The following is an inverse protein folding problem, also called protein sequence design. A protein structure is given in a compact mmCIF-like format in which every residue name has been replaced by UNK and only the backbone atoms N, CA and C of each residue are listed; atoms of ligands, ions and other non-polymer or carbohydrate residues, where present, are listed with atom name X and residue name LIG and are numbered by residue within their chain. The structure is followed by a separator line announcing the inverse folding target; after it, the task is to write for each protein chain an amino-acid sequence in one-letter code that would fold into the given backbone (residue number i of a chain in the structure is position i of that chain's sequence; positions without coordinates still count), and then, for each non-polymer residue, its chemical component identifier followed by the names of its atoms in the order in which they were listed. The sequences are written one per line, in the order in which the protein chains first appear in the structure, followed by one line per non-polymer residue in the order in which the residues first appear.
data_IF_927265760703
#
_entry.id   IF_927265760703
#
_cell.length_a   1.000
_cell.length_b   1.000
_cell.length_c   1.000
_cell.angle_alpha   90.00
_cell.angle_beta   90.00
_cell.angle_gamma   90.00
#
_symmetry.space_group_name_H-M   'P 1'
#
loop_
_entity.id
_entity.type
_entity.pdbx_description
1 polymer ?
#
# COMPACT_ATOMS: atom_id res chain seq x y z
N UNK A 1 24.35 11.38 10.44
CA UNK A 1 22.98 10.47 11.39
C UNK A 1 24.10 10.03 12.50
N UNK A 2 23.06 10.58 13.59
CA UNK A 2 23.91 9.81 14.98
C UNK A 2 23.02 8.43 15.24
N UNK A 3 23.94 7.90 16.27
CA UNK A 3 23.83 6.38 16.84
C UNK A 3 22.02 6.67 17.27
N UNK A 4 21.36 7.98 17.91
CA UNK A 4 20.18 7.81 18.28
C UNK A 4 19.38 8.05 17.08
N UNK A 5 19.49 9.07 15.99
CA UNK A 5 18.79 8.96 14.86
C UNK A 5 18.54 7.94 13.95
N UNK A 6 20.07 7.07 14.37
CA UNK A 6 19.46 5.49 13.57
C UNK A 6 18.90 4.76 14.32
N UNK A 7 18.76 4.80 15.77
CA UNK A 7 17.65 3.64 16.41
C UNK A 7 16.42 4.81 16.46
N UNK A 8 16.10 5.71 16.47
CA UNK A 8 14.72 6.24 16.14
C UNK A 8 14.34 5.81 14.80
N UNK A 9 14.90 5.67 13.76
CA UNK A 9 14.40 5.36 12.13
C UNK A 9 14.24 3.90 12.17
N UNK A 10 15.06 3.02 12.96
CA UNK A 10 14.74 1.61 12.97
C UNK A 10 13.37 1.72 13.95
N UNK A 11 12.96 2.33 15.07
CA UNK A 11 11.84 2.10 15.82
C UNK A 11 10.44 2.39 14.45
N UNK A 12 10.75 2.91 13.98
CA UNK A 12 9.98 3.77 13.14
C UNK A 12 9.60 3.10 12.24
N UNK A 13 10.48 2.50 11.36
CA UNK A 13 10.32 1.26 10.44
C UNK A 13 9.87 -0.05 11.20
N UNK A 14 9.78 -0.52 12.09
CA UNK A 14 9.21 -1.24 12.94
C UNK A 14 8.09 -1.15 13.76
N UNK A 15 7.50 0.48 13.40
CA UNK A 15 6.21 0.76 13.61
C UNK A 15 5.64 0.91 12.30
N UNK A 16 5.75 1.22 11.78
CA UNK A 16 5.15 1.43 9.69
C UNK A 16 4.86 -0.83 9.46
N UNK A 17 5.92 -1.09 9.76
CA UNK A 17 5.79 -2.76 9.93
C UNK A 17 4.46 -3.59 10.05
N UNK A 18 4.59 -3.36 11.41
CA UNK A 18 3.22 -3.58 12.15
C UNK A 18 2.10 -3.17 11.91
N UNK A 19 2.23 -1.88 11.97
CA UNK A 19 0.86 -0.86 10.65
C UNK A 19 0.48 -2.33 9.43
N UNK A 20 1.59 -1.95 8.80
CA UNK A 20 1.02 -2.76 7.31
C UNK A 20 0.77 -4.23 8.02
N UNK A 21 1.11 -4.87 8.83
CA UNK A 21 0.33 -5.85 9.22
C UNK A 21 -0.79 -5.77 9.42
N UNK A 22 -1.20 -5.34 10.70
CA UNK A 22 -2.83 -5.14 10.39
C UNK A 22 -3.62 -4.36 9.73
N UNK A 23 -3.04 -3.82 8.64
CA UNK A 23 -3.73 -3.93 7.13
C UNK A 23 -3.68 -4.90 6.67
N UNK A 24 -2.99 -5.44 6.48
CA UNK A 24 -2.57 -6.30 5.55
C UNK A 24 -3.01 -7.79 6.14
N UNK A 25 -3.47 -8.16 7.22
CA UNK A 25 -4.22 -9.30 7.57
C UNK A 25 -5.38 -8.95 8.58
N UNK A 26 -5.88 -7.55 8.16
CA UNK A 26 -7.56 -7.28 8.56
C UNK A 26 -8.78 -8.03 8.38
N UNK A 27 -9.12 -8.54 9.36
CA UNK A 27 -10.53 -9.93 9.06
C UNK A 27 -11.46 -8.97 8.59
N UNK A 28 -11.60 -7.68 8.27
CA UNK A 28 -12.93 -7.01 7.48
C UNK A 28 -12.10 -6.23 6.77
N UNK A 29 -13.23 -5.51 5.67
CA UNK A 29 -12.80 -4.80 4.51
C UNK A 29 -11.80 -3.57 4.65
N UNK A 30 -10.89 -3.05 4.36
CA UNK A 30 -9.95 -1.83 4.42
C UNK A 30 -9.67 -0.81 2.66
N UNK A 31 -10.72 0.26 2.97
CA UNK A 31 -10.53 1.07 1.98
C UNK A 31 -9.22 1.93 2.06
N UNK A 32 -8.42 2.13 1.48
CA UNK A 32 -7.52 3.54 1.33
C UNK A 32 -7.64 4.58 0.13
N UNK A 33 -7.68 5.52 1.16
CA UNK A 33 -7.81 7.11 0.69
C UNK A 33 -6.40 7.64 0.69
N UNK A 34 -5.85 8.06 -0.21
CA UNK A 34 -5.31 8.74 -0.97
C UNK A 34 -5.37 10.50 -1.41
N UNK A 35 -5.02 11.26 -0.84
CA UNK A 35 -5.04 12.80 -0.65
C UNK A 35 -3.85 13.69 -0.70
N UNK A 36 -2.75 13.00 -1.02
CA UNK A 36 -1.61 13.34 -0.75
C UNK A 36 -0.71 12.51 -1.47
N UNK A 37 1.64 13.02 -1.44
CA UNK A 37 1.82 12.07 -1.37
C UNK A 37 2.04 10.87 -0.73
N UNK A 38 2.38 9.38 -1.57
CA UNK A 38 2.93 8.25 -1.15
C UNK A 38 4.10 7.98 -1.82
N UNK A 39 4.36 7.98 -0.84
CA UNK A 39 6.50 7.38 -0.90
C UNK A 39 6.78 6.34 0.44
N UNK A 40 7.42 5.43 -0.23
CA UNK A 40 8.42 4.28 0.85
C UNK A 40 7.35 3.50 1.03
N UNK A 41 7.01 3.51 2.58
CA UNK A 41 5.60 2.96 3.27
C UNK A 41 4.41 3.23 2.99
N UNK A 42 3.88 4.34 2.33
CA UNK A 42 2.87 4.79 2.13
C UNK A 42 2.32 3.71 0.80
N UNK A 43 2.95 3.69 -0.09
CA UNK A 43 2.52 2.41 -0.94
C UNK A 43 2.13 1.46 -0.45
N UNK A 44 3.30 0.91 0.17
CA UNK A 44 2.76 -0.86 1.01
C UNK A 44 1.61 -0.86 2.29
N UNK A 45 1.63 0.55 2.83
CA UNK A 45 0.19 0.50 3.51
C UNK A 45 -1.02 0.11 2.91
N UNK A 46 -1.14 1.19 1.68
CA UNK A 46 -1.70 0.81 0.62
C UNK A 46 -2.15 -0.44 -0.38
N UNK A 47 -1.21 -1.18 -0.60
CA UNK A 47 -1.05 -2.59 -1.10
C UNK A 47 -2.24 -3.27 0.22
N UNK A 48 -1.38 -3.23 1.33
CA UNK A 48 -2.53 -3.62 2.21
C UNK A 48 -3.94 -3.44 2.27
N UNK A 49 -4.31 -2.38 1.75
CA UNK A 49 -5.82 -1.95 1.53
C UNK A 49 -6.67 -3.04 0.23
N UNK A 50 -7.58 -3.18 0.79
CA UNK A 50 -8.57 -4.36 -0.31
C UNK A 50 -9.21 -3.46 -1.33
N UNK A 51 -9.39 -2.45 -1.58
CA UNK A 51 -9.43 -1.40 -2.22
C UNK A 51 -8.59 0.18 -2.16
N UNK A 52 -8.37 0.82 -3.09
CA UNK A 52 -7.31 2.04 -3.04
C UNK A 52 -8.05 2.98 -4.01
N UNK A 53 -8.74 4.30 -3.07
CA UNK A 53 -9.03 5.67 -4.00
C UNK A 53 -7.93 6.61 -3.82
N UNK A 54 -7.30 7.08 -5.21
CA UNK A 54 -6.82 8.14 -5.33
C UNK A 54 -7.71 9.43 -5.66
N UNK A 55 -7.18 10.72 -5.41
CA UNK A 55 -7.48 12.29 -5.71
C UNK A 55 -6.50 12.63 -6.81
N UNK A 56 -7.44 13.18 -8.19
CA UNK A 56 -6.35 13.95 -8.64
C UNK A 56 -5.47 15.14 -8.22
N UNK A 57 -4.52 15.34 -8.46
CA UNK A 57 -4.32 16.77 -8.02
C UNK A 57 -2.09 16.40 -8.06
N UNK A 58 -1.23 17.37 -7.65
CA UNK A 58 -0.38 17.53 -8.16
C UNK A 58 0.52 16.04 -6.91
N UNK A 59 0.26 15.31 -6.80
CA UNK A 59 0.50 14.21 -5.63
C UNK A 59 1.47 13.27 -6.25
N UNK A 60 2.46 12.31 -5.75
CA UNK A 60 3.44 11.65 -6.44
C UNK A 60 2.97 10.36 -5.63
N UNK A 61 3.43 9.11 -6.28
CA UNK A 61 3.66 7.99 -5.82
C UNK A 61 4.87 7.43 -5.92
N UNK A 62 5.58 6.73 -4.61
CA UNK A 62 6.91 5.60 -5.63
C UNK A 62 7.35 5.36 -4.12
N UNK A 63 8.23 3.54 -4.69
CA UNK A 63 9.17 2.95 -3.83
C UNK A 63 10.06 3.62 -4.12
N UNK A 64 10.89 4.40 -3.41
CA UNK A 64 12.11 5.30 -3.60
C UNK A 64 13.36 4.81 -2.71
N UNK A 65 13.08 2.89 -2.15
CA UNK A 65 14.21 2.73 -1.32
C UNK A 65 15.44 2.23 -1.77
N UNK A 66 15.28 2.08 -3.30
CA UNK A 66 16.76 2.52 -3.74
C UNK A 66 17.67 3.49 -3.99
N UNK A 67 16.62 4.65 -4.73
CA UNK A 67 17.69 5.43 -4.61
C UNK A 67 18.17 6.63 -3.47
N UNK A 68 17.56 5.89 -2.27
CA UNK A 68 17.93 6.10 -0.64
C UNK A 68 18.84 5.41 -0.22
N UNK A 69 19.54 4.10 -1.02
CA UNK A 69 20.54 3.11 -0.79
C UNK A 69 20.16 2.36 0.20
N UNK A 70 18.65 1.77 -0.05
CA UNK A 70 17.82 0.72 1.16
C UNK A 70 17.23 -0.38 -0.01
N UNK A 71 17.68 -1.39 0.70
CA UNK A 71 17.21 -2.78 -0.27
C UNK A 71 15.69 -2.88 0.36
N UNK A 72 14.91 -2.57 -1.04
CA UNK A 72 13.58 -3.33 -0.97
C UNK A 72 13.54 -4.83 -0.81
N UNK A 73 13.29 -5.33 0.25
CA UNK A 73 12.79 -7.17 0.33
C UNK A 73 11.98 -7.31 1.34
N UNK A 74 12.12 -8.61 1.33
CA UNK A 74 11.35 -9.34 2.31
C UNK A 74 9.65 -8.94 1.86
N UNK A 75 8.87 -9.22 2.79
CA UNK A 75 7.08 -8.68 2.69
C UNK A 75 6.92 -7.43 2.19
N UNK A 76 7.69 -6.32 2.07
CA UNK A 76 7.09 -5.12 1.65
C UNK A 76 7.15 -5.03 -0.05
N UNK A 77 8.59 -5.59 -0.54
CA UNK A 77 8.66 -5.91 -1.88
C UNK A 77 7.27 -7.28 -2.37
N UNK A 78 7.17 -8.26 -1.83
CA UNK A 78 5.95 -8.82 -1.84
C UNK A 78 4.71 -8.54 -2.00
N UNK A 79 4.52 -7.91 -0.72
CA UNK A 79 3.21 -6.83 -0.70
C UNK A 79 3.01 -6.06 -1.97
N UNK A 80 3.87 -5.34 -2.59
CA UNK A 80 4.18 -4.24 -3.36
C UNK A 80 3.97 -4.99 -4.76
N UNK A 81 4.42 -6.55 -4.93
CA UNK A 81 4.36 -6.94 -6.12
C UNK A 81 2.82 -8.08 -6.38
N UNK A 82 2.54 -7.59 -5.35
CA UNK A 82 0.80 -8.60 -5.63
C UNK A 82 -0.33 -7.42 -6.38
N UNK A 83 0.62 -6.07 -6.33
CA UNK A 83 -0.40 -5.27 -5.79
C UNK A 83 0.20 -4.54 -7.82
N UNK A 84 0.95 -4.28 -8.16
CA UNK A 84 1.71 -3.47 -9.03
C UNK A 84 1.40 -4.53 -10.74
N UNK A 85 1.62 -3.87 -11.27
CA UNK A 85 0.89 -5.05 -12.96
C UNK A 85 2.89 -5.34 -13.20
N UNK A 86 2.50 -6.42 -13.80
CA UNK A 86 3.87 -7.19 -13.82
C UNK A 86 4.83 -6.33 -15.00
N UNK A 87 4.63 -5.28 -15.73
CA UNK A 87 5.46 -4.58 -16.43
C UNK A 87 5.78 -2.89 -16.01
N UNK A 88 5.18 -2.82 -14.87
CA UNK A 88 5.52 -2.00 -14.04
C UNK A 88 6.48 -2.22 -12.64
N UNK A 89 6.65 -3.48 -12.71
CA UNK A 89 7.56 -3.47 -11.45
C UNK A 89 8.74 -2.89 -11.52
N UNK A 90 10.02 -3.52 -12.62
CA UNK A 90 11.05 -3.02 -12.46
C UNK A 90 10.92 -1.42 -12.41
N UNK A 91 10.48 -0.72 -13.51
CA UNK A 91 10.20 0.80 -12.83
C UNK A 91 10.01 0.98 -11.35
N UNK A 92 9.21 0.54 -11.43
CA UNK A 92 8.45 1.11 -10.07
C UNK A 92 9.74 0.49 -8.87
N UNK A 93 10.11 -0.56 -8.83
CA UNK A 93 10.27 -1.12 -7.29
C UNK A 93 12.00 -1.51 -7.70
N UNK A 94 13.10 -1.14 -9.02
CA UNK A 94 14.35 -1.03 -8.68
C UNK A 94 15.15 0.09 -9.04
N UNK A 95 13.83 0.88 -10.20
CA UNK A 95 14.72 1.96 -10.97
C UNK A 95 14.01 3.65 -10.34
N UNK A 96 13.46 3.06 -8.83
CA UNK A 96 12.49 4.15 -8.19
C UNK A 96 11.77 5.35 -8.66
N UNK A 97 10.70 4.70 -10.23
CA UNK A 97 10.29 5.53 -10.80
C UNK A 97 9.09 6.30 -10.02
N UNK A 98 8.81 7.78 -9.74
CA UNK A 98 7.95 8.86 -9.39
C UNK A 98 6.46 8.56 -10.38
N UNK A 99 5.60 8.35 -9.91
CA UNK A 99 4.38 8.25 -10.43
C UNK A 99 3.51 9.43 -10.36
N UNK A 100 2.66 9.86 -11.92
CA UNK A 100 1.51 11.24 -10.96
C UNK A 100 0.50 9.74 -11.04
N UNK A 101 -1.04 10.79 -10.30
CA UNK A 101 -2.10 10.13 -10.01
C UNK A 101 -2.70 8.82 -10.95
N UNK A 102 -2.41 9.49 -12.73
CA UNK A 102 -2.86 8.84 -13.97
C UNK A 102 -1.98 7.21 -13.79
N UNK A 103 -0.56 7.84 -13.72
CA UNK A 103 0.13 6.64 -13.73
C UNK A 103 0.33 5.52 -12.82
N UNK A 104 0.30 6.35 -11.36
CA UNK A 104 0.14 5.33 -9.98
C UNK A 104 -1.28 4.71 -10.47
N UNK A 105 -2.73 4.66 -11.23
CA UNK A 105 -3.84 3.93 -11.42
C UNK A 105 -2.86 2.93 -12.36
N UNK A 106 -2.50 3.30 -13.54
CA UNK A 106 -2.28 2.59 -14.58
C UNK A 106 -1.23 1.34 -13.97
N UNK A 107 -0.21 1.58 -13.48
CA UNK A 107 0.62 1.09 -12.68
C UNK A 107 0.32 0.16 -11.73
N UNK A 108 -1.09 0.43 -10.51
CA UNK A 108 -2.04 -0.35 -9.40
C UNK A 108 -1.39 -0.01 -8.61
N UNK A 109 -0.78 1.15 -8.10
CA UNK A 109 -0.85 1.75 -7.05
C UNK A 109 -2.05 1.93 -6.26
N UNK A 110 -2.69 2.81 -7.12
CA UNK A 110 -4.42 2.26 -6.17
C UNK A 110 -5.51 1.78 -7.64
N UNK A 111 -6.66 1.81 -7.19
CA UNK A 111 -7.46 1.06 -7.96
C UNK A 111 -8.66 1.81 -8.59
N UNK A 112 -8.73 3.19 -7.98
CA UNK A 112 -9.95 4.31 -8.79
C UNK A 112 -9.13 5.88 -8.60
N UNK A 113 -9.29 6.52 -9.50
CA UNK A 113 -8.73 7.95 -9.49
C UNK A 113 -10.13 8.57 -9.56
N UNK A 114 -10.78 9.63 -8.91
CA UNK A 114 -11.56 10.84 -8.96
C UNK A 114 -11.21 12.00 -8.78
N UNK A 115 -11.85 13.07 -9.27
CA UNK A 115 -11.34 14.47 -8.95
C UNK A 115 -11.49 14.35 -7.48
N UNK A 116 -10.52 15.75 -7.13
CA UNK A 116 -10.05 16.52 -5.83
C UNK A 116 -11.35 16.31 -5.13
N UNK A 117 -11.38 15.78 -3.82
CA UNK A 117 -12.24 16.61 -2.58
C UNK A 117 -14.09 15.49 -2.89
N UNK A 118 -13.67 14.60 -4.37
CA UNK A 118 -14.62 13.13 -4.18
C UNK A 118 -14.08 11.75 -3.30
N UNK A 119 -13.56 11.56 -3.17
CA UNK A 119 -12.69 10.30 -2.85
C UNK A 119 -12.78 10.02 -1.75
N UNK A 120 -13.42 10.41 -0.60
CA UNK A 120 -14.10 10.26 0.59
C UNK A 120 -15.22 9.87 0.59
N UNK A 121 -16.21 10.63 -0.17
CA UNK A 121 -17.50 9.78 -0.39
C UNK A 121 -17.64 8.16 -1.39
N UNK A 122 -17.07 8.80 -2.26
CA UNK A 122 -16.80 6.99 -2.79
C UNK A 122 -15.63 5.88 -1.76
N UNK A 123 -14.89 6.43 -1.45
CA UNK A 123 -14.38 5.33 -0.16
C UNK A 123 -15.18 4.96 0.58
N UNK A 124 -16.29 6.24 1.31
CA UNK A 124 -16.86 5.47 2.24
C UNK A 124 -18.39 4.31 1.55
N UNK A 125 -18.75 4.83 0.41
CA UNK A 125 -19.15 4.02 -0.75
C UNK A 125 -19.19 2.91 -1.01
N UNK A 126 -17.73 2.27 -1.06
CA UNK A 126 -17.02 1.11 -1.39
C UNK A 126 -16.88 0.01 -0.08
N UNK A 127 -16.49 1.11 1.22
CA UNK A 127 -16.39 0.29 2.43
C UNK A 127 -17.90 -0.27 3.35
N UNK A 128 -18.68 1.12 2.83
CA UNK A 128 -20.13 0.12 3.08
C UNK A 128 -21.15 -0.88 1.90
N UNK A 129 -20.33 -0.83 0.85
CA UNK A 129 -20.70 -1.86 0.01
C UNK A 129 -20.32 -3.21 0.55
N UNK A 130 -18.69 -3.14 0.40
CA UNK A 130 -18.07 -4.52 1.22
C UNK A 130 -18.53 -4.88 2.38
N UNK A 131 -18.70 -4.37 3.47
CA UNK A 131 -19.60 -4.11 5.07
C UNK A 131 -20.58 -5.40 4.70
N UNK A 132 -21.64 -5.36 3.61
CA UNK A 132 -22.09 -6.40 2.83
C UNK A 132 -21.92 -7.81 2.62
N UNK A 133 -20.72 -7.25 2.59
CA UNK A 133 -20.41 -9.42 1.82
C UNK A 133 -20.05 -10.22 3.79
N UNK A 134 -20.96 -11.50 3.14
CA UNK A 134 -20.60 -12.39 4.37
C UNK A 134 -19.39 -12.20 5.21
N UNK A 135 -19.41 -12.17 6.30
CA UNK A 135 -17.72 -11.72 7.03
C UNK A 135 -16.83 -13.06 7.46
N UNK A 136 -17.16 -13.95 7.68
CA UNK A 136 -17.17 -15.21 7.53
C UNK A 136 -15.86 -15.66 6.23
N UNK A 137 -16.84 -15.69 4.90
CA UNK A 137 -16.48 -15.80 3.65
C UNK A 137 -15.35 -15.04 3.47
N UNK A 138 -15.29 -14.06 3.87
CA UNK A 138 -14.66 -12.86 3.50
C UNK A 138 -13.34 -12.77 3.97
N UNK A 139 -12.96 -12.96 5.38
CA UNK A 139 -12.22 -13.24 6.17
C UNK A 139 -11.22 -14.42 5.79
N UNK A 140 -11.73 -15.66 5.77
CA UNK A 140 -11.05 -16.90 5.15
C UNK A 140 -10.56 -16.47 3.68
N UNK A 141 -10.96 -15.91 2.58
CA UNK A 141 -10.59 -15.88 1.76
C UNK A 141 -10.01 -14.73 1.49
N UNK A 142 -9.84 -13.75 2.14
CA UNK A 142 -8.78 -12.47 2.11
C UNK A 142 -7.82 -13.31 2.46
N UNK A 143 -7.42 -13.81 3.27
CA UNK A 143 -6.33 -14.61 4.29
C UNK A 143 -5.56 -15.93 3.68
N UNK A 144 -6.58 -16.31 3.09
CA UNK A 144 -5.89 -17.19 2.03
C UNK A 144 -5.30 -16.86 0.77
N UNK A 145 -5.56 -15.53 0.28
CA UNK A 145 -5.29 -15.15 -0.87
C UNK A 145 -3.87 -14.29 -0.17
N UNK A 146 -3.61 -13.92 0.89
CA UNK A 146 -2.93 -12.84 1.54
C UNK A 146 -1.53 -13.68 2.15
N UNK A 147 -1.76 -15.33 2.02
CA UNK A 147 -1.07 -16.00 2.78
C UNK A 147 0.41 -15.81 3.15
N UNK A 148 1.05 -16.00 1.59
CA UNK A 148 2.14 -15.72 0.89
C UNK A 148 2.52 -14.78 2.20
N UNK A 149 2.61 -13.24 1.73
CA UNK A 149 2.79 -12.56 2.39
C UNK A 149 3.01 -11.67 3.73
N UNK A 150 1.76 -12.34 4.38
CA UNK A 150 1.45 -12.37 5.91
C UNK A 150 2.25 -13.53 6.71
N UNK A 151 2.72 -14.41 5.99
CA UNK A 151 3.76 -15.17 6.47
C UNK A 151 5.37 -14.65 6.41
N UNK A 152 5.28 -13.89 5.88
CA UNK A 152 6.53 -13.15 5.78
C UNK A 152 7.20 -11.99 7.19
N UNK A 153 5.48 -11.57 6.82
CA UNK A 153 5.16 -10.28 8.09
C UNK A 153 5.25 -10.76 9.57
N UNK A 154 5.33 -11.84 9.75
CA UNK A 154 5.16 -12.89 11.13
C UNK A 154 6.80 -12.46 11.69
N UNK A 155 6.67 -11.21 12.23
CA UNK A 155 8.40 -10.69 13.44
C UNK A 155 7.90 -11.39 14.63
#
# INVERSE_FOLDING_TARGET
MTGEDFAASAELGQRGGRLAAQIYGSPIPVVGLVQGHAFTIGPVWLAGCDVRVGEHGSYKFGMTEVALNVPLTGWALEAMRSRLKLHHQTAALMHSKIYDPEEALDAGFIDRLVPEGEGFALALNIAGNLSKLPPHSYRETKAALRSSVLEMMKI
#
